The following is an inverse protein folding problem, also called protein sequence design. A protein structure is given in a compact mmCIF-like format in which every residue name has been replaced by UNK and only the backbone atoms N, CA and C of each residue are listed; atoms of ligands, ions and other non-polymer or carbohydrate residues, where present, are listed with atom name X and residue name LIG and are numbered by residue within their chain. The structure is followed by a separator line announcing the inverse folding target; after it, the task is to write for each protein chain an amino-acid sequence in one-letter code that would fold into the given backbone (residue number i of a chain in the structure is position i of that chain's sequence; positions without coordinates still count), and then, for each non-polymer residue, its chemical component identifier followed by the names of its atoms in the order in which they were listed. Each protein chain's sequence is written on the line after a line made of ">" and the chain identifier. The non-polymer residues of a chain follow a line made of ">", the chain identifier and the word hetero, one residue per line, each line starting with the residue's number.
data_IF_399805646272
#
_entry.id   IF_399805646272
#
_cell.length_a   1.000
_cell.length_b   1.000
_cell.length_c   1.000
_cell.angle_alpha   90.00
_cell.angle_beta   90.00
_cell.angle_gamma   90.00
#
_symmetry.space_group_name_H-M   'P 1'
#
loop_
_entity.id
_entity.type
_entity.pdbx_description
1 polymer ?
#
# COMPACT_ATOMS: atom_id res chain seq x y z
N UNK A 1 10.03 9.62 -22.43
CA UNK A 1 8.67 8.86 -22.15
C UNK A 1 7.98 10.57 -22.14
N UNK A 2 6.57 10.89 -23.04
CA UNK A 2 5.46 11.95 -22.92
C UNK A 2 4.47 11.65 -21.78
N UNK A 3 4.42 10.40 -21.16
CA UNK A 3 3.42 10.56 -20.23
C UNK A 3 4.26 9.32 -19.17
N UNK A 4 4.21 9.84 -17.57
CA UNK A 4 4.99 9.36 -16.62
C UNK A 4 3.72 9.23 -15.68
N UNK A 5 4.18 7.64 -14.58
CA UNK A 5 3.28 7.83 -13.15
C UNK A 5 4.69 7.49 -11.96
N UNK A 6 4.18 8.93 -11.02
CA UNK A 6 5.21 8.95 -9.91
C UNK A 6 4.19 7.93 -9.11
N UNK A 7 3.63 6.59 -9.17
CA UNK A 7 3.22 5.84 -8.59
C UNK A 7 2.77 6.24 -7.33
N UNK A 8 2.15 5.64 -6.57
CA UNK A 8 1.99 5.96 -4.87
C UNK A 8 2.33 6.08 -3.67
N UNK A 9 1.78 6.63 -2.86
CA UNK A 9 2.18 7.25 -1.40
C UNK A 9 3.19 6.09 -0.65
N UNK A 10 2.23 4.85 -1.02
CA UNK A 10 3.30 3.55 -0.29
C UNK A 10 3.92 3.11 -1.03
N UNK A 11 3.96 2.98 -2.69
CA UNK A 11 5.54 2.72 -3.15
C UNK A 11 6.50 3.15 -3.16
N UNK A 12 6.33 4.55 -3.30
CA UNK A 12 7.55 5.66 -2.98
C UNK A 12 7.86 5.50 -1.27
N UNK A 13 7.31 5.15 -0.09
CA UNK A 13 7.60 4.83 1.19
C UNK A 13 8.47 3.80 1.13
N UNK A 14 7.90 2.41 0.24
CA UNK A 14 8.53 1.21 0.05
C UNK A 14 9.55 0.77 -0.44
N UNK A 15 9.61 1.63 -1.92
CA UNK A 15 11.30 1.49 -2.19
C UNK A 15 12.27 1.82 -1.85
N UNK A 16 12.61 2.54 -1.33
CA UNK A 16 13.87 3.43 -1.16
C UNK A 16 14.33 2.42 0.42
N UNK A 17 13.47 1.51 1.00
CA UNK A 17 13.60 0.64 2.18
C UNK A 17 14.08 -0.84 1.20
N UNK A 18 13.21 -1.61 0.36
CA UNK A 18 13.44 -2.42 -0.40
C UNK A 18 14.81 -2.37 -1.74
N UNK A 19 15.17 -1.14 -1.79
CA UNK A 19 16.25 -0.66 -2.67
C UNK A 19 17.62 -1.54 -1.45
N UNK A 20 17.69 -0.62 -0.50
CA UNK A 20 18.53 -0.75 0.49
C UNK A 20 18.85 -2.51 1.13
N UNK A 21 17.83 -2.75 1.11
CA UNK A 21 17.76 -4.31 1.99
C UNK A 21 18.30 -5.23 0.55
N UNK A 22 17.95 -4.93 -0.59
CA UNK A 22 18.17 -5.40 -1.84
C UNK A 22 19.77 -5.46 -2.43
N UNK A 23 20.34 -4.80 -1.72
CA UNK A 23 21.54 -4.57 -2.31
C UNK A 23 22.75 -4.81 -1.23
N UNK A 24 22.24 -4.83 0.11
CA UNK A 24 22.99 -5.46 1.22
C UNK A 24 22.51 -6.84 1.46
N UNK A 25 21.71 -7.19 1.46
CA UNK A 25 21.35 -8.53 2.05
C UNK A 25 20.69 -9.35 1.41
N UNK A 26 20.14 -8.68 -0.18
CA UNK A 26 19.02 -9.85 -0.92
C UNK A 26 17.76 -10.17 -0.03
N UNK A 27 16.83 -9.90 -0.36
CA UNK A 27 15.63 -10.01 -0.59
C UNK A 27 15.16 -11.97 -1.12
N UNK A 28 14.61 -12.19 -0.48
CA UNK A 28 14.23 -13.96 -1.22
C UNK A 28 12.70 -13.71 -1.35
N UNK A 29 11.83 -12.91 0.32
CA UNK A 29 10.20 -12.81 0.13
C UNK A 29 10.18 -12.02 0.86
N UNK A 30 9.12 -10.93 0.77
CA UNK A 30 8.75 -10.04 1.55
C UNK A 30 7.12 -9.68 1.72
N UNK A 31 6.68 -9.83 2.92
CA UNK A 31 5.26 -9.33 2.57
C UNK A 31 4.46 -8.30 3.31
N UNK A 32 4.53 -6.90 2.81
CA UNK A 32 3.92 -5.51 3.28
C UNK A 32 3.00 -5.48 3.80
N UNK A 33 2.74 -5.20 4.90
CA UNK A 33 1.40 -4.29 5.54
C UNK A 33 1.66 -2.70 6.08
N UNK A 34 0.46 -2.30 5.77
CA UNK A 34 0.72 -0.35 6.14
C UNK A 34 -1.03 0.16 6.75
N UNK A 35 -0.55 0.12 7.44
CA UNK A 35 -1.81 1.19 8.51
C UNK A 35 -1.58 2.57 7.59
N UNK A 36 -2.62 2.95 7.24
CA UNK A 36 -2.57 4.12 6.78
C UNK A 36 -3.74 5.10 6.79
N UNK A 37 -4.00 6.38 7.10
CA UNK A 37 -4.56 7.39 7.44
C UNK A 37 -5.84 7.45 6.19
N UNK A 38 -6.86 7.80 6.47
CA UNK A 38 -8.12 7.79 6.01
C UNK A 38 -7.88 9.03 5.52
N UNK A 39 -8.84 8.61 3.49
CA UNK A 39 -8.67 9.19 2.44
C UNK A 39 -9.78 9.85 2.31
N UNK A 40 -10.06 10.57 1.22
CA UNK A 40 -11.32 11.31 0.52
C UNK A 40 -11.61 10.32 0.13
N UNK A 41 -11.39 9.20 -0.40
CA UNK A 41 -12.24 8.34 -1.06
C UNK A 41 -13.31 7.29 0.09
N UNK A 42 -13.26 7.38 1.38
CA UNK A 42 -13.80 6.85 2.19
C UNK A 42 -14.68 7.53 2.61
N UNK A 43 -15.68 7.01 3.14
CA UNK A 43 -17.13 7.30 3.55
C UNK A 43 -16.80 7.99 5.37
N UNK A 44 -17.21 8.84 5.69
CA UNK A 44 -17.52 9.63 6.98
C UNK A 44 -18.68 8.52 7.94
N UNK A 45 -19.66 8.47 6.91
CA UNK A 45 -20.83 7.26 7.88
C UNK A 45 -20.79 6.20 6.81
N UNK A 46 -21.07 5.02 7.37
CA UNK A 46 -21.70 4.06 6.94
C UNK A 46 -22.38 4.75 5.19
N UNK A 47 -22.50 4.18 4.29
CA UNK A 47 -22.22 4.58 2.51
C UNK A 47 -22.12 3.62 1.47
N UNK A 48 -23.00 3.18 0.47
CA UNK A 48 -22.30 2.46 -0.41
C UNK A 48 -21.61 2.61 -0.89
N UNK A 49 -20.17 1.71 -1.18
CA UNK A 49 -19.26 1.59 -1.68
C UNK A 49 -19.30 0.62 -3.13
N UNK A 50 -19.04 0.64 -4.29
CA UNK A 50 -18.86 0.08 -5.62
C UNK A 50 -18.60 -1.34 -5.70
N UNK A 51 -17.23 -0.48 -5.46
CA UNK A 51 -16.00 -1.81 -5.66
C UNK A 51 -15.74 -2.47 -4.28
N UNK A 52 -15.93 -2.00 -2.99
CA UNK A 52 -15.64 -2.56 -2.29
C UNK A 52 -16.23 -2.36 -1.05
N UNK A 53 -16.98 -3.51 -0.31
CA UNK A 53 -18.26 -3.39 0.67
C UNK A 53 -17.45 -2.63 2.11
N UNK A 54 -16.24 -3.27 2.07
CA UNK A 54 -15.21 -2.44 3.64
C UNK A 54 -15.03 -1.26 3.34
N UNK A 55 -15.08 -1.09 2.22
CA UNK A 55 -14.90 1.03 2.67
C UNK A 55 -16.04 1.69 2.26
N UNK A 56 -16.90 0.71 2.69
CA UNK A 56 -18.73 1.47 2.25
C UNK A 56 -18.49 1.72 3.99
N UNK A 57 -17.83 1.26 4.75
CA UNK A 57 -18.19 1.59 6.11
C UNK A 57 -17.73 3.11 6.42
N UNK A 58 -17.79 3.74 8.11
CA UNK A 58 -17.43 5.00 8.77
C UNK A 58 -16.14 4.77 8.59
N UNK A 59 -15.13 5.85 8.25
CA UNK A 59 -13.64 5.44 8.02
C UNK A 59 -13.17 5.55 9.63
N UNK A 60 -14.04 6.53 10.32
CA UNK A 60 -13.18 6.99 11.54
C UNK A 60 -13.93 6.31 12.47
N UNK A 61 -14.71 5.46 12.57
CA UNK A 61 -15.10 4.45 13.59
C UNK A 61 -14.63 2.89 13.45
N UNK A 62 -13.80 2.48 12.45
CA UNK A 62 -13.70 1.57 11.88
C UNK A 62 -11.90 1.11 11.75
N UNK A 63 -11.61 -0.11 12.17
CA UNK A 63 -10.97 -0.49 11.36
C UNK A 63 -10.96 -0.84 9.82
N UNK A 64 -10.89 -0.68 8.29
CA UNK A 64 -10.55 -1.20 7.30
C UNK A 64 -9.57 -2.03 6.82
N UNK A 65 -9.98 -3.08 6.71
CA UNK A 65 -9.24 -3.71 5.77
C UNK A 65 -9.31 -3.81 4.28
N UNK A 66 -8.17 -3.12 3.44
CA UNK A 66 -8.40 -3.21 1.95
C UNK A 66 -6.81 -3.72 1.21
N UNK A 67 -7.15 -4.36 0.11
CA UNK A 67 -5.81 -4.36 -0.73
C UNK A 67 -5.30 -3.45 -0.88
N UNK A 68 -4.08 -3.86 -1.57
CA UNK A 68 -2.86 -2.75 -2.28
C UNK A 68 -2.17 -3.15 -2.96
N UNK A 69 -1.78 -3.03 -4.54
CA UNK A 69 -0.87 -2.93 -5.14
C UNK A 69 0.40 -2.52 -5.26
N UNK A 70 0.45 -1.78 -4.06
CA UNK A 70 1.72 -0.90 -3.86
C UNK A 70 2.87 -1.99 -3.73
N UNK A 71 2.89 -3.15 -3.31
CA UNK A 71 3.94 -3.92 -3.03
C UNK A 71 4.15 -4.89 -4.41
N UNK A 72 3.38 -4.95 -5.17
CA UNK A 72 3.08 -5.49 -6.63
C UNK A 72 4.30 -4.47 -7.84
N UNK A 73 3.93 -3.29 -7.40
CA UNK A 73 4.42 -2.04 -8.01
C UNK A 73 5.61 -1.94 -7.72
N UNK A 74 6.43 -2.52 -6.47
CA UNK A 74 7.86 -1.92 -6.61
C UNK A 74 8.45 -3.02 -7.48
N UNK A 75 7.79 -4.42 -8.38
CA UNK A 75 8.60 -5.26 -9.02
C UNK A 75 9.09 -4.51 -10.41
N UNK A 76 8.08 -2.89 -10.58
CA UNK A 76 8.26 -2.45 -11.41
C UNK A 76 9.35 -1.65 -11.76
N UNK A 77 9.64 -0.90 -10.30
CA UNK A 77 10.93 0.42 -10.10
C UNK A 77 12.07 -0.92 -10.03
N UNK A 78 12.26 -1.67 -9.06
CA UNK A 78 13.47 -2.96 -8.72
C UNK A 78 13.03 -4.08 -9.58
N UNK A 79 13.42 -4.86 -10.48
CA UNK A 79 13.28 -5.40 -11.26
C UNK A 79 13.22 -6.69 -10.33
N UNK A 80 14.24 -6.80 -9.69
CA UNK A 80 14.92 -7.82 -8.74
C UNK A 80 14.24 -8.54 -7.97
N UNK A 81 12.78 -7.61 -7.67
CA UNK A 81 12.11 -7.96 -6.67
C UNK A 81 10.53 -8.37 -7.45
N UNK A 82 10.85 -8.82 -8.67
CA UNK A 82 9.81 -9.49 -9.44
C UNK A 82 8.99 -10.73 -8.29
N UNK A 83 8.21 -10.87 -8.23
CA UNK A 83 7.01 -11.98 -7.79
C UNK A 83 7.32 -12.23 -6.63
N UNK A 84 8.01 -11.47 -5.91
CA UNK A 84 9.03 -11.57 -4.36
C UNK A 84 8.39 -11.11 -3.27
N UNK A 85 7.62 -9.77 -3.42
CA UNK A 85 6.85 -9.21 -2.79
C UNK A 85 5.25 -9.12 -3.12
N UNK A 86 4.66 -9.20 -1.92
CA UNK A 86 3.38 -9.13 -1.64
C UNK A 86 2.66 -7.90 -0.94
N UNK A 87 1.44 -7.86 -0.48
CA UNK A 87 0.91 -6.95 0.47
C UNK A 87 -0.46 -6.74 0.70
N UNK A 88 -0.87 -5.91 2.22
CA UNK A 88 -2.41 -5.96 2.50
C UNK A 88 -2.26 -4.21 3.51
N UNK A 89 -3.43 -3.93 3.54
CA UNK A 89 -3.36 -2.30 3.90
C UNK A 89 -4.65 -2.89 5.08
N UNK A 90 -4.75 -1.33 5.77
CA UNK A 90 -5.33 -0.80 6.92
C UNK A 90 -5.80 0.49 7.30
N UNK A 91 -6.54 0.75 7.04
CA UNK A 91 -7.17 2.27 7.22
C UNK A 91 -7.23 2.99 9.07
N UNK A 92 -6.48 3.85 9.36
CA UNK A 92 -6.45 4.39 10.97
C UNK A 92 -6.59 6.05 10.45
N UNK A 93 -6.72 6.31 11.50
CA UNK A 93 -7.10 8.40 11.95
C UNK A 93 -5.73 9.22 11.74
N UNK A 94 -4.30 8.97 11.64
CA UNK A 94 -3.78 9.81 11.42
C UNK A 94 -2.28 9.82 10.55
N UNK A 95 -2.12 8.37 11.14
CA UNK A 95 -0.71 8.56 9.95
C UNK A 95 -0.44 7.33 9.26
N UNK A 96 0.25 6.96 8.14
CA UNK A 96 0.62 6.02 7.39
C UNK A 96 2.15 5.97 7.68
N UNK A 97 2.20 4.34 8.26
CA UNK A 97 3.10 3.26 8.42
C UNK A 97 2.73 2.02 7.77
N UNK A 98 4.32 1.53 7.32
CA UNK A 98 4.87 0.35 6.29
C UNK A 98 5.41 -0.72 7.26
N UNK A 99 4.85 -1.52 8.01
CA UNK A 99 5.61 -3.09 8.25
C UNK A 99 5.60 -3.88 7.39
N UNK A 100 7.07 -3.98 6.98
CA UNK A 100 7.62 -5.04 5.99
C UNK A 100 7.84 -6.30 6.39
#
# INVERSE_FOLDING_TARGET
>A
MPVVSNASCTTNCLAPICKVLEDNYGIEYGLMSTIHAATAKQKVVDSRSQKDWRTGRSAFGNLIPSTTGAAKAISLVIPALKDKMSGIFRFYRRFTCIDL
#
